data_IF_785908414725
#
_entry.id   IF_785908414725
#
_cell.length_a   1.000
_cell.length_b   1.000
_cell.length_c   1.000
_cell.angle_alpha   90.00
_cell.angle_beta   90.00
_cell.angle_gamma   90.00
#
_symmetry.space_group_name_H-M   'P 1'
#
loop_
_entity.id
_entity.type
_entity.pdbx_description
1 polymer ?
#
# COMPACT_ATOMS: atom_id res chain seq x y z
N UNK A 1 16.67 -9.44 32.32
CA UNK A 1 15.45 -8.31 32.29
C UNK A 1 15.23 -7.99 30.50
N UNK A 2 13.46 -8.63 29.97
CA UNK A 2 13.33 -9.02 29.04
C UNK A 2 12.90 -7.62 28.66
N UNK A 3 13.54 -6.83 27.15
CA UNK A 3 12.83 -6.11 26.67
C UNK A 3 11.58 -6.28 25.68
N UNK A 4 11.29 -4.96 25.75
CA UNK A 4 9.56 -4.76 24.87
C UNK A 4 9.95 -4.18 24.18
N UNK A 5 9.81 -4.14 22.87
CA UNK A 5 9.50 -2.88 21.35
C UNK A 5 8.28 -2.60 20.91
N UNK A 6 8.34 -1.48 20.51
CA UNK A 6 6.73 -1.01 19.88
C UNK A 6 7.24 -0.78 18.91
N UNK A 7 7.12 -0.85 17.77
CA UNK A 7 7.78 -0.25 16.09
C UNK A 7 6.26 0.11 15.50
N UNK A 8 6.48 1.13 14.78
CA UNK A 8 5.92 1.88 14.23
C UNK A 8 6.82 2.82 12.91
N UNK A 9 5.79 3.00 11.67
CA UNK A 9 6.18 2.66 10.36
C UNK A 9 6.60 4.59 10.45
N UNK A 10 7.75 4.82 9.87
CA UNK A 10 8.01 6.83 10.02
C UNK A 10 7.42 7.37 8.62
N UNK A 11 7.62 6.62 7.78
CA UNK A 11 7.40 7.17 6.61
C UNK A 11 7.00 5.69 5.22
N UNK A 12 5.59 5.66 4.80
CA UNK A 12 5.52 4.71 4.33
C UNK A 12 6.01 4.55 3.01
N UNK A 13 6.75 3.12 2.18
CA UNK A 13 7.25 2.82 1.18
C UNK A 13 6.78 3.75 0.27
N UNK A 14 7.86 3.94 -0.99
CA UNK A 14 7.26 4.93 -1.65
C UNK A 14 8.01 3.67 -3.32
N UNK A 15 8.21 2.94 -2.52
CA UNK A 15 9.10 1.88 -3.68
C UNK A 15 7.45 1.21 -4.94
N UNK A 16 7.55 1.59 -5.45
CA UNK A 16 6.01 0.68 -6.88
C UNK A 16 7.07 -0.67 -7.23
N UNK A 17 6.59 -1.77 -7.19
CA UNK A 17 6.54 -3.46 -7.60
C UNK A 17 5.98 -3.64 -8.98
N UNK A 18 4.63 -4.19 -8.30
CA UNK A 18 3.71 -4.28 -9.21
C UNK A 18 2.28 -2.96 -9.87
N UNK A 19 1.82 -3.06 -11.18
CA UNK A 19 0.67 -2.09 -11.14
C UNK A 19 -0.32 -2.68 -12.05
N UNK A 20 -1.00 -2.06 -11.56
CA UNK A 20 -2.72 -3.02 -12.51
C UNK A 20 -3.64 -1.89 -13.02
N UNK A 21 -4.33 -2.11 -13.85
CA UNK A 21 -5.75 -0.82 -14.32
C UNK A 21 -6.89 -1.52 -14.58
N UNK A 22 -8.03 -1.13 -13.64
CA UNK A 22 -9.32 -2.24 -13.74
C UNK A 22 -10.61 -1.07 -13.40
N UNK A 23 -11.52 -1.50 -13.25
CA UNK A 23 -12.50 -0.89 -12.65
C UNK A 23 -12.96 -1.28 -11.41
N UNK A 24 -12.36 -1.05 -10.59
CA UNK A 24 -12.24 -1.71 -8.97
C UNK A 24 -13.39 -0.96 -7.97
N UNK A 25 -12.94 0.77 -8.10
CA UNK A 25 -14.04 0.87 -6.94
C UNK A 25 -15.51 1.06 -7.38
N UNK A 26 -15.93 1.04 -8.78
CA UNK A 26 -16.94 0.86 -9.55
C UNK A 26 -16.95 0.70 -11.19
N UNK A 27 -18.32 0.20 -11.44
CA UNK A 27 -17.99 -0.11 -13.10
C UNK A 27 -17.89 0.68 -13.98
N UNK A 28 -17.79 2.29 -13.85
CA UNK A 28 -17.79 3.14 -14.61
C UNK A 28 -15.99 3.91 -14.30
N UNK A 29 -15.87 3.88 -12.90
CA UNK A 29 -14.50 4.50 -12.84
C UNK A 29 -13.33 3.70 -13.40
N UNK A 30 -12.36 3.68 -13.78
CA UNK A 30 -10.71 3.83 -14.17
C UNK A 30 -10.39 3.69 -13.54
N UNK A 31 -9.35 2.78 -12.15
CA UNK A 31 -8.48 2.89 -11.42
C UNK A 31 -6.88 2.52 -11.71
N UNK A 32 -6.03 2.97 -11.16
CA UNK A 32 -4.65 2.45 -11.15
C UNK A 32 -4.03 1.89 -9.93
N UNK A 33 -4.21 0.92 -9.74
CA UNK A 33 -3.57 0.06 -8.58
C UNK A 33 -1.74 -0.27 -8.18
N UNK A 34 -1.38 0.23 -7.24
CA UNK A 34 -0.15 0.37 -7.38
C UNK A 34 0.60 -0.56 -6.10
N UNK A 35 1.55 -1.73 -6.08
CA UNK A 35 1.50 -2.38 -4.75
C UNK A 35 3.75 -2.42 -4.72
#
# INVERSE_FOLDING_TARGET
MSVWNYVVTAHKPTNVTHSCVGNFTSPQELNLIIA
#
